data_IF_061629843797
#
_entry.id   IF_061629843797
#
_cell.length_a   1.000
_cell.length_b   1.000
_cell.length_c   1.000
_cell.angle_alpha   90.00
_cell.angle_beta   90.00
_cell.angle_gamma   90.00
#
_symmetry.space_group_name_H-M   'P 1'
#
loop_
_entity.id
_entity.type
_entity.pdbx_description
1 polymer ?
#
# COMPACT_ATOMS: atom_id res chain seq x y z
N UNK A 1 44.82 -72.36 -3.35
CA UNK A 1 44.28 -71.20 -5.00
C UNK A 1 42.74 -70.56 -3.82
N UNK A 2 41.91 -71.15 -3.00
CA UNK A 2 40.63 -70.65 -2.87
C UNK A 2 40.47 -69.57 -2.22
N UNK A 3 41.83 -68.76 -1.49
CA UNK A 3 41.54 -67.72 -0.39
C UNK A 3 42.09 -66.22 -1.61
N UNK A 4 42.37 -66.54 -2.39
CA UNK A 4 42.68 -65.84 -3.29
C UNK A 4 41.32 -65.23 -4.37
N UNK A 5 40.90 -66.59 -4.97
CA UNK A 5 39.86 -65.73 -5.45
C UNK A 5 38.31 -65.57 -4.57
N UNK A 6 38.10 -66.10 -3.14
CA UNK A 6 37.47 -65.40 -2.34
C UNK A 6 37.68 -63.61 -2.02
N UNK A 7 38.93 -63.51 -2.51
CA UNK A 7 39.36 -61.58 -1.61
C UNK A 7 39.03 -60.91 -2.83
N UNK A 8 39.32 -61.64 -4.36
CA UNK A 8 38.43 -61.14 -5.69
C UNK A 8 37.13 -60.78 -5.90
N UNK A 9 36.39 -61.63 -5.38
CA UNK A 9 35.28 -61.38 -5.34
C UNK A 9 34.46 -60.64 -4.59
N UNK A 10 35.49 -60.53 -3.16
CA UNK A 10 34.94 -59.14 -2.30
C UNK A 10 35.30 -58.34 -2.38
N UNK A 11 36.27 -57.75 -3.12
CA UNK A 11 37.06 -56.97 -3.90
C UNK A 11 35.80 -56.07 -4.77
N UNK A 12 35.80 -57.16 -5.70
CA UNK A 12 34.72 -56.85 -7.04
C UNK A 12 33.43 -56.46 -6.25
N UNK A 13 32.65 -57.11 -5.27
CA UNK A 13 31.42 -56.87 -4.59
C UNK A 13 31.84 -55.33 -4.50
N UNK A 14 32.51 -54.95 -3.57
CA UNK A 14 32.98 -53.43 -2.86
C UNK A 14 33.07 -52.52 -3.96
N UNK A 15 33.56 -52.83 -5.51
CA UNK A 15 33.75 -51.90 -6.13
C UNK A 15 32.49 -51.89 -6.63
N UNK A 16 31.36 -52.76 -6.95
CA UNK A 16 29.91 -52.14 -7.52
C UNK A 16 29.45 -51.56 -6.27
N UNK A 17 29.53 -51.53 -5.26
CA UNK A 17 28.95 -50.88 -4.36
C UNK A 17 29.47 -49.34 -4.18
N UNK A 18 31.08 -48.68 -4.20
CA UNK A 18 31.10 -47.79 -5.06
C UNK A 18 30.89 -47.08 -6.17
N UNK A 19 30.80 -47.98 -6.89
CA UNK A 19 30.34 -47.53 -8.25
C UNK A 19 28.43 -47.09 -7.94
N UNK A 20 27.79 -47.71 -7.33
CA UNK A 20 26.35 -47.50 -7.41
C UNK A 20 26.17 -46.02 -6.67
N UNK A 21 27.14 -46.12 -5.45
CA UNK A 21 26.77 -44.73 -4.81
C UNK A 21 27.41 -43.57 -5.29
N UNK A 22 28.56 -43.74 -6.10
CA UNK A 22 28.91 -42.89 -7.18
C UNK A 22 27.96 -42.52 -7.99
N UNK A 23 26.85 -43.76 -8.26
CA UNK A 23 25.79 -43.11 -9.74
C UNK A 23 24.90 -41.77 -8.93
N UNK A 24 24.66 -43.08 -7.42
CA UNK A 24 23.55 -41.92 -7.29
C UNK A 24 23.81 -40.48 -6.09
N UNK A 25 25.07 -40.13 -5.99
CA UNK A 25 26.07 -39.18 -5.90
C UNK A 25 25.71 -38.32 -6.83
N UNK A 26 25.60 -38.68 -8.19
CA UNK A 26 26.06 -37.81 -9.51
C UNK A 26 24.62 -37.46 -9.99
N UNK A 27 23.88 -38.27 -9.40
CA UNK A 27 22.39 -38.19 -9.99
C UNK A 27 21.69 -36.97 -8.92
N UNK A 28 21.79 -37.14 -7.75
CA UNK A 28 21.51 -36.29 -7.13
C UNK A 28 22.16 -35.19 -7.07
N UNK A 29 22.96 -34.71 -7.37
CA UNK A 29 23.94 -33.49 -8.12
C UNK A 29 23.27 -33.27 -9.04
N UNK A 30 22.95 -33.84 -10.47
CA UNK A 30 22.63 -33.06 -10.95
C UNK A 30 21.19 -32.58 -11.14
N UNK A 31 20.40 -33.13 -10.30
CA UNK A 31 18.92 -32.82 -9.96
C UNK A 31 18.85 -31.99 -9.60
N UNK A 32 20.20 -31.84 -8.30
CA UNK A 32 20.16 -30.14 -7.45
C UNK A 32 20.15 -29.38 -8.50
N UNK A 33 21.19 -29.40 -9.00
CA UNK A 33 21.88 -28.08 -9.81
C UNK A 33 20.66 -27.39 -11.21
N UNK A 34 19.57 -28.57 -12.02
CA UNK A 34 18.59 -28.52 -12.24
C UNK A 34 17.66 -27.78 -11.60
N UNK A 35 16.85 -28.09 -10.22
CA UNK A 35 15.94 -27.41 -9.24
C UNK A 35 16.80 -26.05 -9.21
N UNK A 36 17.98 -25.91 -8.66
CA UNK A 36 18.57 -24.47 -8.34
C UNK A 36 18.11 -23.77 -10.20
N UNK A 37 18.89 -24.29 -10.98
CA UNK A 37 18.75 -23.60 -12.23
C UNK A 37 17.25 -22.51 -12.49
N UNK A 38 16.31 -24.08 -12.44
CA UNK A 38 14.54 -23.50 -12.69
C UNK A 38 14.49 -22.69 -11.24
N UNK A 39 14.87 -22.62 -10.19
CA UNK A 39 13.90 -21.75 -9.33
C UNK A 39 14.72 -20.24 -9.72
N UNK A 40 15.34 -20.14 -10.12
CA UNK A 40 16.31 -19.09 -10.17
C UNK A 40 16.11 -18.52 -11.54
N UNK A 41 15.43 -19.20 -12.53
CA UNK A 41 14.57 -18.41 -13.49
C UNK A 41 13.38 -17.82 -13.15
N UNK A 42 12.83 -18.75 -12.31
CA UNK A 42 11.33 -17.99 -11.83
C UNK A 42 11.11 -16.90 -11.33
N UNK A 43 12.96 -16.88 -10.40
CA UNK A 43 12.66 -15.82 -9.55
C UNK A 43 12.64 -14.70 -10.12
N UNK A 44 13.57 -14.88 -11.33
CA UNK A 44 13.80 -13.50 -12.00
C UNK A 44 12.54 -12.96 -12.89
N UNK A 45 12.02 -14.15 -13.88
CA UNK A 45 10.66 -13.69 -14.33
C UNK A 45 9.80 -13.15 -13.60
N UNK A 46 9.75 -13.90 -12.37
CA UNK A 46 8.79 -13.26 -10.98
C UNK A 46 8.68 -11.80 -10.69
N UNK A 47 10.48 -11.27 -10.63
CA UNK A 47 10.97 -10.41 -10.50
C UNK A 47 10.83 -9.12 -11.69
N UNK A 48 11.14 -9.19 -12.33
CA UNK A 48 11.14 -8.54 -14.11
C UNK A 48 9.26 -8.62 -14.20
N UNK A 49 8.36 -9.20 -13.87
CA UNK A 49 7.02 -9.00 -14.20
C UNK A 49 6.73 -8.18 -13.26
N UNK A 50 6.75 -8.21 -11.76
CA UNK A 50 6.64 -7.24 -10.61
C UNK A 50 7.39 -5.64 -10.94
N UNK A 51 8.38 -5.75 -11.56
CA UNK A 51 9.50 -4.13 -11.86
C UNK A 51 7.96 -3.85 -13.16
N UNK A 52 7.82 -4.74 -14.31
CA UNK A 52 6.78 -4.25 -14.99
C UNK A 52 5.80 -3.56 -14.77
N UNK A 53 5.14 -4.10 -13.85
CA UNK A 53 3.75 -3.71 -13.21
C UNK A 53 3.80 -2.76 -11.82
N UNK A 54 4.87 -2.63 -11.24
CA UNK A 54 5.57 -1.68 -10.18
C UNK A 54 5.79 -0.14 -11.23
N UNK A 55 6.64 -0.31 -12.38
CA UNK A 55 6.71 0.76 -13.20
C UNK A 55 5.53 1.70 -13.76
N UNK A 56 4.53 0.56 -14.34
CA UNK A 56 3.11 0.83 -15.06
C UNK A 56 2.58 2.06 -13.87
N UNK A 57 2.11 1.11 -12.76
CA UNK A 57 0.99 1.72 -11.77
C UNK A 57 1.94 2.90 -11.43
N UNK A 58 3.58 2.96 -11.17
CA UNK A 58 4.57 4.41 -11.08
C UNK A 58 3.90 5.22 -11.66
N UNK A 59 3.80 5.31 -13.02
CA UNK A 59 3.38 6.05 -14.23
C UNK A 59 1.95 6.45 -14.07
N UNK A 60 0.99 5.47 -13.43
CA UNK A 60 -0.80 5.81 -13.70
C UNK A 60 -0.46 6.68 -12.52
N UNK A 61 0.04 6.89 -11.44
CA UNK A 61 -0.05 7.57 -10.11
C UNK A 61 0.23 8.79 -10.27
N UNK A 62 1.52 8.96 -11.25
CA UNK A 62 2.23 10.59 -11.29
C UNK A 62 1.13 11.40 -12.08
N UNK A 63 0.38 10.26 -13.31
CA UNK A 63 -0.26 11.32 -13.95
C UNK A 63 -1.37 11.33 -13.28
N UNK A 64 -2.13 10.46 -12.24
CA UNK A 64 -2.97 10.66 -11.30
C UNK A 64 -2.75 12.43 -10.50
N UNK A 65 -1.26 12.26 -9.76
CA UNK A 65 -1.25 13.65 -9.39
C UNK A 65 -1.17 14.69 -10.05
N UNK A 66 -0.86 14.97 -11.53
CA UNK A 66 -0.82 15.56 -12.40
C UNK A 66 -1.98 16.35 -12.21
N UNK A 67 -2.91 15.34 -12.43
CA UNK A 67 -4.42 15.75 -13.01
C UNK A 67 -4.99 16.49 -11.74
N UNK A 68 -4.72 15.96 -10.59
CA UNK A 68 -5.32 16.05 -9.30
C UNK A 68 -4.84 17.78 -9.05
N UNK A 69 -3.36 17.75 -9.29
CA UNK A 69 -2.45 19.27 -8.96
C UNK A 69 -3.13 20.19 -9.88
N UNK A 70 -3.39 19.84 -11.39
CA UNK A 70 -3.77 20.62 -12.15
C UNK A 70 -5.33 21.23 -11.46
N UNK A 71 -6.06 20.25 -11.05
CA UNK A 71 -7.50 20.69 -10.52
C UNK A 71 -7.69 21.11 -9.43
N UNK A 72 -6.30 21.34 -8.35
CA UNK A 72 -6.01 22.20 -7.36
C UNK A 72 -5.55 23.75 -7.82
N UNK A 73 -5.07 23.72 -8.91
CA UNK A 73 -4.28 25.12 -9.04
C UNK A 73 -5.78 25.66 -10.03
N UNK A 74 -7.00 25.12 -10.18
CA UNK A 74 -8.22 25.98 -10.31
C UNK A 74 -9.12 26.08 -9.42
N UNK A 75 -9.46 27.36 -9.41
CA UNK A 75 -10.52 27.83 -8.59
C UNK A 75 -11.09 26.95 -7.86
N UNK A 76 -11.73 27.20 -6.09
CA UNK A 76 -12.30 26.37 -5.39
C UNK A 76 -13.58 25.80 -5.88
N UNK A 77 -14.35 24.69 -5.65
CA UNK A 77 -14.90 24.15 -6.51
C UNK A 77 -16.20 25.26 -6.20
N UNK A 78 -17.30 25.52 -7.21
CA UNK A 78 -18.44 26.21 -7.36
C UNK A 78 -19.15 26.13 -6.31
N UNK A 79 -19.36 25.18 -5.51
CA UNK A 79 -20.40 25.05 -4.42
C UNK A 79 -19.33 25.84 -3.41
N UNK A 80 -18.00 25.66 -3.39
CA UNK A 80 -17.43 26.73 -2.01
C UNK A 80 -17.55 27.48 -2.02
N UNK A 81 -17.65 28.18 -3.87
CA UNK A 81 -17.38 29.79 -3.90
C UNK A 81 -18.73 30.29 -3.44
N UNK A 82 -19.70 29.21 -3.54
CA UNK A 82 -21.04 30.08 -3.99
C UNK A 82 -21.76 29.97 -2.02
N UNK A 83 -20.93 28.73 -1.35
CA UNK A 83 -20.95 29.12 0.09
C UNK A 83 -20.55 30.04 0.60
N UNK A 84 -19.05 30.42 0.41
CA UNK A 84 -18.30 31.57 0.76
C UNK A 84 -19.21 32.67 0.85
N UNK A 85 -19.66 32.90 -0.40
CA UNK A 85 -20.41 34.35 -0.93
C UNK A 85 -21.68 34.31 -0.40
N UNK A 86 -22.51 33.62 0.03
CA UNK A 86 -23.69 33.21 1.21
C UNK A 86 -23.45 33.24 2.29
N UNK A 87 -22.27 32.91 3.05
CA UNK A 87 -21.98 33.16 4.16
C UNK A 87 -21.36 34.51 4.46
N UNK A 88 -20.28 35.34 3.42
CA UNK A 88 -20.13 36.85 3.60
C UNK A 88 -21.26 37.43 3.45
N UNK A 89 -22.10 37.42 2.29
CA UNK A 89 -23.34 38.40 2.48
C UNK A 89 -23.87 38.07 3.64
N UNK A 90 -24.47 37.21 4.41
CA UNK A 90 -24.97 36.35 5.86
C UNK A 90 -24.39 37.34 7.21
N UNK A 91 -22.68 37.29 6.52
CA UNK A 91 -22.24 38.49 7.71
C UNK A 91 -22.30 39.99 7.72
N UNK A 92 -22.46 40.51 6.43
CA UNK A 92 -22.92 41.86 5.75
C UNK A 92 -24.61 41.84 6.78
N UNK A 93 -25.02 41.36 6.48
CA UNK A 93 -26.29 41.31 7.25
C UNK A 93 -26.90 41.56 8.53
N UNK A 94 -26.67 40.56 8.84
CA UNK A 94 -25.99 40.47 10.40
C UNK A 94 -25.44 41.36 11.22
N UNK A 95 -24.14 41.56 10.71
CA UNK A 95 -23.45 42.56 11.72
C UNK A 95 -23.78 43.62 12.19
N UNK A 96 -24.41 44.04 11.66
CA UNK A 96 -24.94 45.66 11.72
C UNK A 96 -26.05 45.43 12.82
N UNK A 97 -26.52 44.29 13.18
CA UNK A 97 -27.95 44.03 14.01
C UNK A 97 -26.86 43.51 15.03
N UNK A 98 -26.26 42.89 15.25
CA UNK A 98 -25.29 42.80 16.50
C UNK A 98 -24.52 43.71 16.78
N UNK A 99 -24.34 44.95 16.18
CA UNK A 99 -23.23 45.48 16.75
C UNK A 99 -23.98 46.50 17.29
N UNK A 100 -25.85 46.49 17.02
CA UNK A 100 -26.59 47.62 17.84
C UNK A 100 -26.88 46.89 18.76
N UNK A 101 -27.29 45.80 19.01
CA UNK A 101 -27.36 45.35 20.23
C UNK A 101 -26.51 45.13 21.34
N UNK A 102 -25.19 44.79 21.09
CA UNK A 102 -23.80 45.15 21.78
C UNK A 102 -23.65 46.44 22.38
N UNK A 103 -24.20 47.20 21.38
CA UNK A 103 -24.09 48.81 22.26
C UNK A 103 -25.61 49.08 23.07
N UNK A 104 -26.39 48.26 22.79
CA UNK A 104 -27.69 48.72 24.31
C UNK A 104 -28.72 49.08 23.58
N UNK A 105 -28.64 49.39 21.82
CA UNK A 105 -29.48 50.00 21.30
C UNK A 105 -30.85 48.99 20.60
N UNK A 106 -30.67 47.56 20.81
CA UNK A 106 -31.71 46.84 20.14
C UNK A 106 -31.67 45.61 20.50
N UNK A 107 -32.53 45.03 20.68
CA UNK A 107 -32.87 43.51 21.51
C UNK A 107 -31.84 42.78 20.74
N UNK A 108 -32.39 41.65 21.23
CA UNK A 108 -31.02 40.55 20.91
C UNK A 108 -31.26 39.77 19.30
N UNK A 109 -30.37 39.87 18.31
CA UNK A 109 -30.56 39.22 17.47
C UNK A 109 -31.16 38.13 17.03
N UNK A 110 -31.68 37.84 15.69
CA UNK A 110 -32.21 36.75 15.17
C UNK A 110 -30.84 35.65 15.02
N UNK A 111 -30.77 34.10 15.71
CA UNK A 111 -30.53 33.10 16.13
C UNK A 111 -30.23 32.97 17.30
N UNK A 112 -30.25 33.99 18.39
CA UNK A 112 -30.15 34.09 19.58
C UNK A 112 -30.81 33.01 20.53
N UNK A 113 -31.27 31.96 20.45
CA UNK A 113 -31.75 30.65 21.21
C UNK A 113 -31.24 30.80 22.81
N UNK A 114 -32.19 31.79 23.64
CA UNK A 114 -31.96 31.71 24.97
C UNK A 114 -32.10 30.04 25.72
N UNK A 115 -30.48 29.68 26.14
CA UNK A 115 -30.90 28.45 26.81
C UNK A 115 -31.74 28.66 27.95
N UNK A 116 -33.20 28.25 28.28
CA UNK A 116 -33.65 28.47 29.49
C UNK A 116 -32.97 27.75 30.36
N UNK A 117 -32.48 28.77 31.36
CA UNK A 117 -31.78 28.40 32.88
C UNK A 117 -32.90 27.67 33.44
N UNK A 118 -32.94 26.46 33.71
CA UNK A 118 -33.73 25.70 34.37
C UNK A 118 -33.84 26.18 35.90
N UNK A 119 -34.51 27.51 36.53
CA UNK A 119 -34.81 28.13 37.74
C UNK A 119 -34.61 26.27 39.00
N UNK A 120 -33.93 26.13 39.99
CA UNK A 120 -33.86 25.13 40.52
C UNK A 120 -34.32 26.25 42.02
N UNK A 121 -35.84 25.77 42.33
CA UNK A 121 -36.64 26.51 43.41
C UNK A 121 -36.48 26.17 44.54
N UNK A 122 -35.83 27.25 45.18
CA UNK A 122 -35.55 26.90 46.91
C UNK A 122 -36.68 26.08 47.12
#
# INVERSE_FOLDING_TARGET
MSSYLAQEVHLARRHEEILSQRSELLQQMETYLGDKKTKKTWQTQAADAAHKRNAALLNDIEAAEKKLQERVYLLPHPDTVKLETLYWASIKESLPKWEQFLLGRAEVPIGFKKMKTANQNV
#
